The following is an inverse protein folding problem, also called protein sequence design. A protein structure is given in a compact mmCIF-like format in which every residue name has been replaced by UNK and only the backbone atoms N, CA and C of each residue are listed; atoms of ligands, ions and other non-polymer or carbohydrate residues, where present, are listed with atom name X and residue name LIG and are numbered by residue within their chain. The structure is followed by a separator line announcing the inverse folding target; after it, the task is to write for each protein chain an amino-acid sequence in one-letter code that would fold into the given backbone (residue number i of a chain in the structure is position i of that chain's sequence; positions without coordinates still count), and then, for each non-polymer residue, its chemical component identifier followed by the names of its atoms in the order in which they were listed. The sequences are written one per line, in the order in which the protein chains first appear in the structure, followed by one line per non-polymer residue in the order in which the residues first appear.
data_IF_172953913168
#
_entry.id   IF_172953913168
#
_cell.length_a   1.000
_cell.length_b   1.000
_cell.length_c   1.000
_cell.angle_alpha   90.00
_cell.angle_beta   90.00
_cell.angle_gamma   90.00
#
_symmetry.space_group_name_H-M   'P 1'
#
loop_
_entity.id
_entity.type
_entity.pdbx_description
1 polymer ?
#
# COMPACT_ATOMS: atom_id res chain seq x y z
N UNK A 1 12.76 15.86 -5.53
CA UNK A 1 11.50 15.27 -5.93
C UNK A 1 13.12 13.68 -6.68
N UNK A 2 14.07 13.63 -5.98
CA UNK A 2 14.93 12.58 -6.07
C UNK A 2 15.12 10.92 -5.07
N UNK A 3 13.90 10.75 -4.72
CA UNK A 3 14.15 9.81 -3.48
C UNK A 3 13.98 8.13 -4.07
N UNK A 4 13.35 8.44 -5.29
CA UNK A 4 13.17 6.42 -5.99
C UNK A 4 13.31 6.76 -7.49
N UNK A 5 14.02 5.69 -8.26
CA UNK A 5 13.66 5.95 -9.57
C UNK A 5 12.49 5.81 -10.42
N UNK A 6 12.00 5.61 -11.34
CA UNK A 6 10.98 5.59 -12.48
C UNK A 6 10.83 3.94 -12.27
N UNK A 7 11.59 3.30 -12.45
CA UNK A 7 11.36 1.83 -12.50
C UNK A 7 10.72 1.30 -11.16
N UNK A 8 11.74 1.93 -10.03
CA UNK A 8 11.10 1.80 -8.95
C UNK A 8 9.18 2.35 -8.47
N UNK A 9 8.92 3.03 -9.00
CA UNK A 9 7.71 3.71 -9.07
C UNK A 9 6.63 2.82 -9.88
N UNK A 10 7.01 2.62 -11.41
CA UNK A 10 6.73 1.40 -11.81
C UNK A 10 6.21 -0.16 -11.15
N UNK A 11 6.98 -0.67 -10.24
CA UNK A 11 6.90 -2.09 -9.95
C UNK A 11 6.32 -1.42 -8.67
N UNK A 12 6.33 -0.49 -7.64
CA UNK A 12 5.67 -0.12 -7.17
C UNK A 12 4.05 -0.43 -7.57
N UNK A 13 3.79 0.70 -8.30
CA UNK A 13 2.31 0.41 -9.10
C UNK A 13 1.78 -0.41 -9.53
N UNK A 14 2.69 -1.65 -9.93
CA UNK A 14 2.54 -2.91 -10.16
C UNK A 14 1.71 -3.65 -8.98
N UNK A 15 2.74 -3.47 -8.09
CA UNK A 15 2.54 -4.41 -6.74
C UNK A 15 1.11 -3.98 -6.39
N UNK A 16 0.65 -2.53 -6.05
CA UNK A 16 -0.85 -1.84 -5.46
C UNK A 16 -1.89 -2.01 -5.99
N UNK A 17 -1.93 -2.08 -7.56
CA UNK A 17 -2.77 -2.39 -8.25
C UNK A 17 -2.88 -3.75 -8.34
N UNK A 18 -2.21 -5.02 -8.26
CA UNK A 18 -2.31 -6.15 -7.71
C UNK A 18 -3.10 -6.49 -6.97
N UNK A 19 -2.38 -5.44 -5.66
CA UNK A 19 -3.13 -5.53 -4.02
C UNK A 19 -4.70 -5.33 -3.95
N UNK A 20 -4.70 -3.79 -4.46
CA UNK A 20 -6.04 -3.52 -5.16
C UNK A 20 -7.36 -4.72 -5.57
N UNK A 21 -7.04 -5.18 -6.77
CA UNK A 21 -7.78 -6.21 -7.39
C UNK A 21 -8.04 -7.26 -6.57
N UNK A 22 -6.94 -7.96 -5.46
CA UNK A 22 -6.92 -8.77 -4.91
C UNK A 22 -8.21 -8.75 -3.52
N UNK A 23 -8.03 -7.59 -3.30
CA UNK A 23 -9.26 -7.16 -1.92
C UNK A 23 -10.23 -7.24 -1.80
N UNK A 24 -10.27 -6.51 -3.44
CA UNK A 24 -11.54 -6.26 -4.03
C UNK A 24 -12.56 -7.64 -4.41
N UNK A 25 -11.44 -8.44 -4.68
CA UNK A 25 -12.28 -9.98 -5.02
C UNK A 25 -12.37 -10.72 -4.19
N UNK A 26 -12.03 -10.35 -2.97
CA UNK A 26 -11.87 -10.75 -1.60
C UNK A 26 -12.88 -10.34 -0.91
N UNK A 27 -13.10 -9.14 -0.53
CA UNK A 27 -13.92 -8.37 0.26
C UNK A 27 -15.40 -9.04 0.09
N UNK A 28 -16.05 -9.05 -1.22
CA UNK A 28 -17.31 -9.23 -0.66
C UNK A 28 -17.63 -10.51 -0.50
N UNK A 29 -16.80 -11.75 -0.04
CA UNK A 29 -17.04 -12.86 0.49
C UNK A 29 -16.83 -12.53 1.95
N UNK A 30 -17.01 -11.85 2.65
CA UNK A 30 -17.18 -10.98 4.11
C UNK A 30 -18.65 -10.49 4.24
N UNK A 31 -19.58 -10.68 4.96
CA UNK A 31 -20.39 -9.66 5.28
C UNK A 31 -20.31 -7.89 6.21
N UNK A 32 -20.86 -7.34 5.32
CA UNK A 32 -20.71 -5.99 5.63
C UNK A 32 -20.87 -6.05 7.76
N UNK A 33 -20.16 -4.98 7.98
CA UNK A 33 -20.09 -5.00 9.59
C UNK A 33 -19.30 -5.85 9.99
N UNK A 34 -18.51 -7.05 9.34
CA UNK A 34 -17.58 -7.55 9.73
C UNK A 34 -16.22 -6.86 10.01
N UNK A 35 -15.17 -7.76 10.71
CA UNK A 35 -13.97 -6.56 10.80
C UNK A 35 -12.87 -7.19 9.73
N UNK A 36 -13.20 -8.26 9.01
CA UNK A 36 -12.50 -8.93 7.78
C UNK A 36 -13.03 -7.58 6.65
N UNK A 37 -14.18 -7.54 6.81
CA UNK A 37 -14.72 -6.64 5.48
C UNK A 37 -14.60 -5.06 5.70
N UNK A 38 -14.50 -4.90 6.48
CA UNK A 38 -13.76 -3.52 7.19
C UNK A 38 -12.38 -3.40 7.31
N UNK A 39 -11.47 -4.65 7.40
CA UNK A 39 -10.28 -4.04 7.17
C UNK A 39 -9.44 -4.49 5.59
N UNK A 40 -10.42 -4.98 4.90
CA UNK A 40 -10.07 -4.96 2.76
C UNK A 40 -10.72 -3.53 3.31
N UNK A 41 -11.96 -2.44 3.37
CA UNK A 41 -12.13 -2.04 2.78
C UNK A 41 -11.05 -0.85 2.86
N UNK A 42 -10.52 -0.61 4.36
CA UNK A 42 -9.29 0.12 5.02
C UNK A 42 -8.24 0.09 3.94
N UNK A 43 -7.78 -1.40 4.00
CA UNK A 43 -6.63 -1.65 2.80
C UNK A 43 -6.77 -1.37 1.46
N UNK A 44 -7.68 -1.75 1.07
CA UNK A 44 -8.11 -0.92 -0.74
C UNK A 44 -8.34 0.38 -0.58
N UNK A 45 -8.90 1.27 0.07
CA UNK A 45 -9.29 2.68 0.31
C UNK A 45 -7.52 3.20 0.45
N UNK A 46 -6.34 2.52 1.58
CA UNK A 46 -5.07 3.10 1.50
C UNK A 46 -4.32 2.80 0.04
N UNK A 47 -5.19 1.62 -0.53
CA UNK A 47 -3.78 1.20 -1.70
C UNK A 47 -4.00 2.54 -2.88
N UNK A 48 -5.38 3.08 -2.80
CA UNK A 48 -6.08 3.54 -3.83
C UNK A 48 -5.20 4.96 -4.09
N UNK A 49 -5.04 5.52 -2.43
CA UNK A 49 -4.67 6.79 -2.12
C UNK A 49 -3.02 6.69 -2.67
N UNK A 50 -2.45 5.34 -2.44
CA UNK A 50 -1.03 5.08 -2.52
C UNK A 50 -1.01 5.13 -4.03
N UNK A 51 -1.96 4.54 -4.94
CA UNK A 51 -1.56 4.65 -6.47
C UNK A 51 -1.96 6.00 -7.09
N UNK A 52 -2.69 6.96 -6.53
CA UNK A 52 -2.70 8.21 -6.89
C UNK A 52 -1.34 9.15 -6.75
N UNK A 53 -1.30 8.87 -5.74
CA UNK A 53 0.35 9.51 -5.49
C UNK A 53 1.45 8.85 -5.76
N UNK A 54 1.70 7.93 -6.08
CA UNK A 54 2.04 7.21 -7.69
C UNK A 54 2.51 7.93 -9.05
N UNK A 55 1.05 7.89 -8.99
CA UNK A 55 0.76 8.58 -10.87
C UNK A 55 1.07 9.80 -10.93
N UNK A 56 1.08 10.28 -9.26
CA UNK A 56 1.09 11.92 -9.53
C UNK A 56 -0.67 12.78 -9.78
N UNK A 57 -2.19 11.40 -9.70
CA UNK A 57 -2.80 11.80 -10.35
C UNK A 57 -4.20 12.73 -8.92
N UNK A 58 -4.89 13.58 -9.77
CA UNK A 58 -5.16 14.55 -9.56
C UNK A 58 -6.27 13.84 -8.03
N UNK A 59 -6.52 12.71 -8.20
CA UNK A 59 -7.72 12.23 -7.70
C UNK A 59 -7.39 12.17 -5.85
N UNK A 60 -6.11 12.63 -5.90
CA UNK A 60 -5.36 12.56 -4.85
C UNK A 60 -6.10 13.95 -3.78
N UNK A 61 -6.87 14.40 -4.29
CA UNK A 61 -7.02 16.14 -3.60
C UNK A 61 -8.50 15.74 -2.97
N UNK A 62 -8.99 14.65 -3.35
CA UNK A 62 -10.24 14.43 -3.13
C UNK A 62 -10.11 13.63 -1.50
N UNK A 63 -9.04 13.24 -1.15
CA UNK A 63 -8.55 12.77 0.18
C UNK A 63 -8.61 13.85 1.19
N UNK A 64 -9.25 13.31 2.67
CA UNK A 64 -9.04 14.54 3.69
C UNK A 64 -7.66 14.17 4.08
N UNK A 65 -6.76 15.16 4.97
CA UNK A 65 -5.39 14.76 5.62
C UNK A 65 -6.05 13.73 6.49
N UNK A 66 -7.16 13.43 7.07
CA UNK A 66 -7.53 12.42 7.82
C UNK A 66 -7.36 11.16 7.19
N UNK A 67 -8.15 11.37 6.50
CA UNK A 67 -8.12 10.08 4.92
C UNK A 67 -6.52 9.44 5.11
N UNK A 68 -5.53 10.46 4.66
CA UNK A 68 -4.43 10.06 4.63
C UNK A 68 -3.74 9.45 5.57
N UNK A 69 -3.67 10.24 6.89
CA UNK A 69 -2.69 9.52 8.27
C UNK A 69 -3.78 8.13 8.46
N UNK A 70 -4.81 7.95 8.41
CA UNK A 70 -5.88 6.89 8.17
C UNK A 70 -4.92 5.57 7.56
N UNK A 71 -4.89 5.86 6.40
CA UNK A 71 -3.88 5.39 5.23
C UNK A 71 -2.54 4.32 5.99
N UNK A 72 -1.69 5.35 6.57
CA UNK A 72 -0.88 4.82 6.92
C UNK A 72 -0.70 3.38 7.76
N UNK A 73 -2.03 3.38 8.18
CA UNK A 73 -2.51 1.54 9.20
C UNK A 73 -2.00 0.68 8.55
N UNK A 74 -2.79 0.63 7.31
CA UNK A 74 -3.08 -0.49 6.64
C UNK A 74 -1.52 -0.57 5.76
N UNK A 75 -1.12 0.38 5.35
CA UNK A 75 0.40 0.35 5.28
C UNK A 75 1.30 -0.34 5.43
N UNK A 76 1.56 0.12 6.57
CA UNK A 76 2.47 -0.57 8.03
C UNK A 76 1.99 -1.95 8.57
N UNK A 77 0.74 -1.90 8.27
CA UNK A 77 0.83 -3.47 8.67
C UNK A 77 0.71 -4.34 7.83
N UNK A 78 0.65 -3.86 6.34
CA UNK A 78 1.34 -4.98 5.00
C UNK A 78 2.65 -5.22 5.58
N UNK A 79 3.26 -3.92 5.83
CA UNK A 79 5.27 -4.27 5.71
C UNK A 79 5.23 -4.74 6.49
N UNK A 80 4.62 -4.53 8.02
CA UNK A 80 5.26 -5.90 9.20
C UNK A 80 5.02 -7.35 8.85
N UNK A 81 3.63 -7.30 8.46
CA UNK A 81 3.55 -9.05 7.67
C UNK A 81 4.22 -9.42 6.90
N UNK A 82 4.79 -8.39 5.92
CA UNK A 82 5.64 -9.27 4.84
C UNK A 82 6.88 -9.51 5.79
N UNK A 83 7.53 -8.57 6.09
CA UNK A 83 8.83 -8.76 6.88
C UNK A 83 8.99 -9.81 7.80
N UNK A 84 7.61 -9.94 8.94
CA UNK A 84 7.31 -11.69 9.74
C UNK A 84 7.30 -13.13 8.42
N UNK A 85 6.64 -12.83 7.25
CA UNK A 85 6.81 -13.53 6.23
C UNK A 85 8.33 -14.21 5.67
N UNK A 86 8.81 -12.96 5.69
CA UNK A 86 10.24 -12.25 4.88
C UNK A 86 11.44 -13.44 5.44
N UNK A 87 11.38 -13.24 6.72
CA UNK A 87 12.52 -13.58 7.87
C UNK A 87 12.03 -14.88 7.96
N UNK A 88 11.08 -15.95 7.73
CA UNK A 88 11.27 -17.26 7.53
C UNK A 88 11.98 -18.34 6.31
N UNK A 89 12.25 -17.14 5.57
CA UNK A 89 12.85 -17.51 3.99
C UNK A 89 14.03 -17.52 3.77
N UNK A 90 15.35 -18.15 3.69
CA UNK A 90 16.64 -17.86 2.85
C UNK A 90 16.21 -16.45 2.06
N UNK A 91 17.22 -15.31 1.94
CA UNK A 91 17.66 -14.13 0.51
C UNK A 91 17.58 -14.80 -0.26
N UNK A 92 18.15 -16.16 -0.72
CA UNK A 92 18.29 -16.18 -2.33
C UNK A 92 16.39 -16.88 -2.86
N UNK A 93 15.76 -17.22 -1.79
CA UNK A 93 14.36 -17.91 -1.79
C UNK A 93 13.56 -16.71 -2.73
N UNK A 94 13.00 -17.17 -3.59
CA UNK A 94 11.79 -16.64 -4.48
C UNK A 94 10.58 -16.02 -3.59
N UNK A 95 10.49 -16.75 -2.43
CA UNK A 95 9.17 -16.20 -1.47
C UNK A 95 10.00 -14.63 -0.90
N UNK A 96 11.15 -14.68 -0.46
CA UNK A 96 11.93 -13.75 -0.27
C UNK A 96 11.39 -12.10 -0.81
N UNK A 97 12.00 -12.49 -2.14
CA UNK A 97 12.06 -12.00 -2.91
C UNK A 97 10.70 -11.42 -3.44
N UNK A 98 9.56 -12.18 -3.37
CA UNK A 98 8.55 -11.99 -3.54
C UNK A 98 8.20 -11.12 -2.40
N UNK A 99 8.38 -11.17 -1.25
CA UNK A 99 7.89 -10.34 0.01
C UNK A 99 8.52 -8.63 -0.15
N UNK A 100 9.54 -9.34 -0.83
CA UNK A 100 11.06 -7.92 -0.67
C UNK A 100 9.86 -6.32 -1.70
N UNK A 101 9.56 -7.03 -2.45
CA UNK A 101 9.17 -6.56 -3.83
C UNK A 101 7.75 -5.63 -3.28
N UNK A 102 6.93 -6.18 -1.91
CA UNK A 102 5.79 -5.98 -1.26
C UNK A 102 6.38 -4.84 -0.72
N UNK A 103 7.02 -5.15 0.02
CA UNK A 103 8.11 -4.08 1.39
C UNK A 103 8.13 -2.82 0.83
N UNK A 104 8.95 -2.85 -0.84
CA UNK A 104 9.37 -1.87 -1.32
C UNK A 104 8.19 -1.09 -1.63
N UNK A 105 7.33 -2.05 -2.40
CA UNK A 105 6.34 -1.14 -2.39
C UNK A 105 5.47 -0.24 -1.65
N UNK A 106 4.92 -0.64 -0.48
CA UNK A 106 4.79 -0.12 0.20
C UNK A 106 5.59 1.03 1.43
N UNK A 107 6.76 0.87 1.07
CA UNK A 107 7.70 1.88 1.87
C UNK A 107 7.39 3.20 1.13
N UNK A 108 7.77 2.72 -0.50
CA UNK A 108 7.44 4.17 -1.18
C UNK A 108 5.86 4.57 -1.05
N UNK A 109 4.91 3.43 -0.95
CA UNK A 109 3.48 4.28 -0.51
C UNK A 109 3.73 5.13 0.71
N UNK A 110 4.13 4.31 1.80
CA UNK A 110 4.14 4.85 2.80
C UNK A 110 4.77 6.51 2.75
N UNK A 111 6.26 6.83 2.01
CA UNK A 111 6.87 7.97 2.27
C UNK A 111 5.97 9.08 1.56
N UNK A 112 5.50 8.58 0.72
CA UNK A 112 4.64 9.87 -0.88
C UNK A 112 2.93 10.15 0.30
N UNK A 113 2.77 9.09 1.14
CA UNK A 113 1.68 9.49 1.80
C UNK A 113 2.02 10.28 3.13
N UNK A 114 2.85 10.15 3.82
CA UNK A 114 3.77 11.07 4.67
C UNK A 114 4.01 12.25 3.88
N UNK A 115 4.61 12.41 2.96
CA UNK A 115 5.14 13.72 2.19
C UNK A 115 3.59 14.53 2.32
N UNK A 116 2.95 13.67 1.52
CA UNK A 116 1.65 14.52 0.99
C UNK A 116 0.67 15.47 2.62
N UNK A 117 0.81 14.48 3.75
CA UNK A 117 0.15 14.85 4.86
C UNK A 117 0.95 16.02 5.43
N UNK A 118 2.48 16.31 5.10
CA UNK A 118 3.60 17.07 5.66
C UNK A 118 3.14 18.35 4.50
N UNK A 119 2.71 18.31 3.35
CA UNK A 119 2.06 19.17 2.30
C UNK A 119 1.22 19.96 2.85
N UNK A 120 0.14 18.78 3.43
CA UNK A 120 -1.08 19.75 3.81
C UNK A 120 -0.82 20.08 5.47
N UNK A 121 0.40 20.79 6.03
CA UNK A 121 0.51 21.07 7.24
C UNK A 121 0.48 22.27 7.24
#
# INVERSE_FOLDING_TARGET
MGKYTRDKFSDALQVVLSTISKCEKIQPKFAGGTSQYTLLKNRIKAMYISRALITEDREIERYSKEELIDALKPVASVISKCETGQRKHEKEAPQYNRFQKIIDAMNISKTLITDEINKRG
#
